data_IF_778837731920
#
_entry.id   IF_778837731920
#
_cell.length_a   1.000
_cell.length_b   1.000
_cell.length_c   1.000
_cell.angle_alpha   90.00
_cell.angle_beta   90.00
_cell.angle_gamma   90.00
#
_symmetry.space_group_name_H-M   'P 1'
#
loop_
_entity.id
_entity.type
_entity.pdbx_description
1 polymer ?
#
# COMPACT_ATOMS: atom_id res chain seq x y z
N UNK A 1 -22.99 12.14 -26.41
CA UNK A 1 -23.58 11.06 -26.25
C UNK A 1 -23.28 10.06 -25.31
N UNK A 2 -22.45 9.92 -24.34
CA UNK A 2 -21.72 8.90 -23.62
C UNK A 2 -22.28 7.53 -23.67
N UNK A 3 -22.15 6.69 -24.11
CA UNK A 3 -22.79 5.27 -23.73
C UNK A 3 -22.67 4.61 -22.65
N UNK A 4 -23.43 4.67 -21.66
CA UNK A 4 -22.97 3.35 -20.74
C UNK A 4 -22.41 2.30 -21.15
N UNK A 5 -21.51 1.83 -20.41
CA UNK A 5 -21.19 0.14 -21.45
C UNK A 5 -21.64 -0.36 -20.98
N UNK A 6 -22.21 -1.40 -22.56
CA UNK A 6 -23.27 -2.41 -22.35
C UNK A 6 -22.39 -3.78 -21.89
N UNK A 7 -22.64 -3.68 -20.36
CA UNK A 7 -22.63 -4.28 -19.29
C UNK A 7 -22.53 -3.57 -18.10
N UNK A 8 -23.26 -4.88 -17.04
CA UNK A 8 -22.73 -4.35 -15.75
C UNK A 8 -21.73 -3.85 -14.81
N UNK A 9 -21.78 -3.48 -13.90
CA UNK A 9 -20.78 -2.97 -12.77
C UNK A 9 -19.35 -4.03 -12.67
N UNK A 10 -20.33 -5.21 -12.56
CA UNK A 10 -19.28 -6.44 -12.24
C UNK A 10 -18.04 -6.98 -13.67
N UNK A 11 -19.12 -6.90 -15.03
CA UNK A 11 -17.82 -7.48 -16.28
C UNK A 11 -17.13 -5.96 -16.23
N UNK A 12 -17.52 -4.64 -16.20
CA UNK A 12 -16.91 -3.40 -16.24
C UNK A 12 -15.44 -3.90 -15.47
N UNK A 13 -15.66 -4.07 -14.07
CA UNK A 13 -14.65 -4.17 -13.05
C UNK A 13 -13.31 -5.50 -13.71
N UNK A 14 -14.07 -6.74 -14.19
CA UNK A 14 -13.40 -7.91 -14.40
C UNK A 14 -13.15 -7.42 -15.81
N UNK A 15 -13.72 -7.22 -16.91
CA UNK A 15 -12.66 -6.42 -17.92
C UNK A 15 -11.42 -5.47 -17.65
N UNK A 16 -11.90 -4.36 -16.63
CA UNK A 16 -10.67 -3.20 -16.37
C UNK A 16 -9.41 -4.60 -15.68
N UNK A 17 -9.42 -4.76 -15.08
CA UNK A 17 -9.10 -5.70 -13.64
C UNK A 17 -8.08 -6.60 -14.74
N UNK A 18 -8.44 -7.62 -15.61
CA UNK A 18 -7.91 -8.58 -16.88
C UNK A 18 -6.81 -7.51 -17.37
N UNK A 19 -6.97 -6.40 -17.98
CA UNK A 19 -6.54 -5.21 -18.55
C UNK A 19 -5.20 -4.81 -17.51
N UNK A 20 -5.09 -4.75 -16.49
CA UNK A 20 -4.07 -4.08 -16.10
C UNK A 20 -3.13 -5.63 -15.30
N UNK A 21 -3.65 -6.77 -14.96
CA UNK A 21 -3.25 -7.89 -15.01
C UNK A 21 -2.30 -8.13 -16.38
N UNK A 22 -2.81 -8.50 -17.14
CA UNK A 22 -1.66 -8.36 -18.48
C UNK A 22 -0.73 -7.28 -18.91
N UNK A 23 -0.95 -5.94 -18.30
CA UNK A 23 0.16 -5.19 -18.44
C UNK A 23 1.21 -5.27 -17.28
N UNK A 24 0.76 -5.44 -16.30
CA UNK A 24 1.44 -6.32 -15.24
C UNK A 24 2.99 -7.82 -15.95
N UNK A 25 1.68 -8.82 -16.30
CA UNK A 25 2.58 -9.43 -16.94
C UNK A 25 3.25 -9.55 -18.01
N UNK A 26 2.98 -8.41 -18.95
CA UNK A 26 3.75 -8.34 -19.89
C UNK A 26 5.13 -7.22 -19.88
N UNK A 27 4.82 -6.37 -18.54
CA UNK A 27 5.91 -5.61 -18.08
C UNK A 27 7.01 -6.79 -17.27
N UNK A 28 6.38 -8.09 -16.36
CA UNK A 28 7.31 -8.45 -15.78
C UNK A 28 7.84 -9.57 -16.28
N UNK A 29 7.36 -9.88 -18.03
CA UNK A 29 8.02 -10.81 -18.67
C UNK A 29 9.46 -9.77 -19.59
N UNK A 30 8.74 -9.07 -19.72
CA UNK A 30 10.19 -7.39 -20.13
C UNK A 30 10.71 -7.73 -19.56
N UNK A 31 11.05 -7.13 -18.01
CA UNK A 31 11.76 -7.11 -17.30
C UNK A 31 12.29 -8.43 -16.48
N UNK A 32 12.20 -9.65 -17.15
CA UNK A 32 12.88 -10.88 -16.29
C UNK A 32 12.65 -11.15 -14.70
N UNK A 33 11.52 -10.72 -14.75
CA UNK A 33 11.07 -10.33 -12.79
C UNK A 33 9.42 -11.23 -12.77
N UNK A 34 10.03 -11.92 -11.45
CA UNK A 34 8.57 -12.17 -10.74
C UNK A 34 7.26 -11.01 -10.86
N UNK A 35 6.17 -11.53 -11.11
CA UNK A 35 5.27 -10.62 -11.18
C UNK A 35 5.08 -9.99 -9.68
N UNK A 36 5.04 -8.47 -9.50
CA UNK A 36 4.63 -7.65 -8.33
C UNK A 36 2.97 -8.14 -7.96
N UNK A 37 3.01 -8.19 -6.63
CA UNK A 37 1.42 -7.92 -5.93
C UNK A 37 0.50 -6.98 -6.35
N UNK A 38 -0.68 -7.12 -6.80
CA UNK A 38 -1.79 -6.05 -6.97
C UNK A 38 -2.02 -5.53 -6.15
N UNK A 39 -2.39 -4.82 -5.35
CA UNK A 39 -2.89 -3.97 -4.59
C UNK A 39 -4.06 -3.16 -4.60
N UNK A 40 -5.12 -3.66 -5.50
CA UNK A 40 -6.59 -2.53 -6.02
C UNK A 40 -6.84 -1.13 -5.15
N UNK A 41 -6.58 0.06 -5.34
CA UNK A 41 -6.42 0.90 -4.95
C UNK A 41 -8.18 1.30 -4.67
N UNK A 42 -8.92 1.05 -3.55
CA UNK A 42 -10.56 1.00 -3.36
C UNK A 42 -11.00 2.50 -2.90
N UNK A 43 -10.01 3.39 -2.76
CA UNK A 43 -10.75 4.41 -1.88
C UNK A 43 -11.40 5.17 -2.85
N UNK A 44 -12.46 6.25 -2.01
CA UNK A 44 -14.06 6.33 -2.85
C UNK A 44 -15.06 5.64 -3.34
N UNK A 45 -14.61 4.33 -3.70
CA UNK A 45 -15.69 3.25 -4.32
C UNK A 45 -16.29 2.40 -2.79
N UNK A 46 -17.74 2.02 -3.05
CA UNK A 46 -18.28 1.50 -2.26
C UNK A 46 -17.97 -0.26 -1.92
N UNK A 47 -18.26 -0.64 -0.60
CA UNK A 47 -18.08 -1.85 0.10
C UNK A 47 -18.41 -2.95 -1.20
N UNK A 48 -19.59 -2.43 -2.07
CA UNK A 48 -19.79 -3.61 -2.83
C UNK A 48 -19.02 -3.64 -4.07
N UNK A 49 -18.30 -2.51 -4.58
CA UNK A 49 -17.13 -3.00 -5.59
C UNK A 49 -16.37 -3.64 -5.18
N UNK A 50 -15.50 -3.76 -3.83
CA UNK A 50 -14.92 -4.19 -3.37
C UNK A 50 -14.73 -5.96 -2.52
N UNK A 51 -16.22 -5.98 -2.96
CA UNK A 51 -16.72 -7.71 -2.97
C UNK A 51 -17.03 -8.11 -4.62
N UNK A 52 -17.35 -7.38 -5.47
CA UNK A 52 -16.96 -7.84 -6.70
C UNK A 52 -15.45 -8.43 -7.04
N UNK A 53 -14.91 -7.14 -6.54
CA UNK A 53 -13.00 -7.34 -6.76
C UNK A 53 -12.75 -9.01 -6.01
N UNK A 54 -13.16 -8.71 -4.84
CA UNK A 54 -12.88 -10.03 -4.03
C UNK A 54 -12.88 -11.12 -4.71
N UNK A 55 -14.40 -11.65 -5.50
CA UNK A 55 -15.04 -12.49 -6.81
C UNK A 55 -13.98 -12.73 -7.94
N UNK A 56 -13.33 -11.67 -8.23
CA UNK A 56 -12.59 -11.85 -9.13
C UNK A 56 -10.74 -12.08 -8.90
N UNK A 57 -10.62 -12.56 -7.52
CA UNK A 57 -9.31 -13.30 -7.10
C UNK A 57 -8.69 -11.77 -6.68
N UNK A 58 -9.51 -10.52 -6.50
CA UNK A 58 -8.19 -9.84 -5.34
C UNK A 58 -8.25 -9.84 -4.02
N UNK A 59 -7.03 -10.28 -4.05
CA UNK A 59 -6.76 -10.80 -2.15
C UNK A 59 -6.15 -9.15 -1.54
N UNK A 60 -5.62 -8.32 -1.80
CA UNK A 60 -5.28 -7.21 -1.55
C UNK A 60 -5.91 -5.81 -1.84
N UNK A 61 -6.10 -5.13 -0.80
CA UNK A 61 -6.83 -3.59 -1.46
C UNK A 61 -5.99 -2.81 -0.39
N UNK A 62 -6.43 -1.57 -0.75
CA UNK A 62 -5.29 -0.15 -0.71
C UNK A 62 -6.72 0.69 -0.34
N UNK A 63 -6.27 1.68 0.82
CA UNK A 63 -7.03 2.49 1.53
C UNK A 63 -6.26 3.39 1.86
N UNK A 64 -6.97 4.52 2.11
CA UNK A 64 -6.02 6.58 2.20
C UNK A 64 -6.65 6.88 3.40
N UNK A 65 -7.98 6.46 4.00
CA UNK A 65 -8.78 7.22 4.80
C UNK A 65 -9.43 6.19 5.74
N UNK A 66 -8.82 6.08 7.14
CA UNK A 66 -8.87 5.46 8.01
C UNK A 66 -10.18 5.45 9.00
N UNK A 67 -11.05 6.00 8.73
CA UNK A 67 -12.41 5.63 8.55
C UNK A 67 -13.33 5.22 7.70
N UNK A 68 -13.19 5.45 6.72
CA UNK A 68 -13.42 5.07 5.11
C UNK A 68 -13.04 3.15 5.54
N UNK A 69 -11.93 2.76 5.48
CA UNK A 69 -11.29 1.73 5.27
C UNK A 69 -11.69 1.00 6.26
N UNK A 70 -11.98 1.32 8.00
CA UNK A 70 -12.76 0.73 8.86
C UNK A 70 -14.46 0.26 8.89
N UNK A 71 -14.75 1.00 7.97
CA UNK A 71 -16.15 0.89 7.98
C UNK A 71 -16.43 -0.40 6.71
N UNK A 72 -15.37 -0.23 6.00
CA UNK A 72 -15.73 -1.37 4.94
C UNK A 72 -15.12 -2.50 4.72
N UNK A 73 -13.49 -2.54 6.05
CA UNK A 73 -13.24 -3.67 6.51
C UNK A 73 -14.43 -4.51 7.48
N UNK A 74 -14.99 -3.99 8.43
CA UNK A 74 -15.86 -4.27 9.02
C UNK A 74 -17.36 -5.14 8.04
N UNK A 75 -17.63 -4.29 7.18
CA UNK A 75 -18.67 -4.58 6.15
C UNK A 75 -18.28 -5.70 5.38
N UNK A 76 -17.30 -6.22 5.50
CA UNK A 76 -16.37 -7.27 4.47
C UNK A 76 -15.43 -8.33 5.34
N UNK A 77 -15.98 -8.05 6.42
CA UNK A 77 -15.11 -8.98 7.63
C UNK A 77 -15.27 -10.27 7.02
N UNK A 78 -16.61 -11.12 6.42
CA UNK A 78 -16.84 -12.51 5.70
C UNK A 78 -15.89 -12.50 4.75
N UNK A 79 -14.90 -12.18 4.19
CA UNK A 79 -13.88 -11.97 3.27
C UNK A 79 -12.13 -12.36 3.82
N UNK A 80 -11.67 -12.91 3.07
CA UNK A 80 -10.44 -12.80 3.27
C UNK A 80 -9.70 -12.15 2.53
N UNK A 81 -9.78 -10.20 2.95
CA UNK A 81 -8.89 -9.58 2.48
C UNK A 81 -7.80 -8.83 2.91
N UNK A 82 -6.18 -8.73 2.00
CA UNK A 82 -5.34 -8.42 3.23
C UNK A 82 -5.47 -6.62 3.07
N UNK A 83 -5.95 -5.79 4.11
CA UNK A 83 -6.33 -4.33 4.01
C UNK A 83 -4.41 -3.91 3.95
N UNK A 84 -4.45 -2.97 3.29
CA UNK A 84 -3.02 -1.81 2.87
C UNK A 84 -3.41 -0.53 3.30
N UNK A 85 -3.02 0.09 4.34
CA UNK A 85 -2.97 1.41 4.79
C UNK A 85 -2.05 2.11 3.85
N UNK A 86 -2.73 2.70 2.99
CA UNK A 86 -1.75 3.70 1.96
C UNK A 86 -1.58 5.29 1.72
N UNK A 87 -2.13 5.71 2.75
CA UNK A 87 -2.60 7.13 3.06
C UNK A 87 -1.43 7.53 3.84
N UNK A 88 -1.50 8.68 4.31
CA UNK A 88 -1.02 9.82 5.75
C UNK A 88 -1.58 8.87 6.58
N UNK A 89 -1.05 9.12 7.53
CA UNK A 89 -1.20 8.42 8.83
C UNK A 89 -0.93 8.91 10.01
N UNK A 90 -2.46 10.10 10.37
CA UNK A 90 -1.62 10.67 11.62
C UNK A 90 -1.50 9.37 13.18
N UNK A 91 -0.88 9.84 13.80
CA UNK A 91 -0.38 9.40 15.33
C UNK A 91 -1.32 8.76 15.80
N UNK A 92 -2.40 9.76 15.76
CA UNK A 92 -3.77 9.43 16.76
C UNK A 92 -4.95 8.75 16.13
N UNK A 93 -4.83 8.18 15.12
CA UNK A 93 -5.53 7.15 14.05
C UNK A 93 -4.75 5.72 13.80
N UNK A 94 -3.98 5.39 14.83
CA UNK A 94 -2.91 4.61 14.27
C UNK A 94 -3.87 3.46 15.15
N UNK A 95 -4.42 3.52 16.52
CA UNK A 95 -5.43 2.44 16.51
C UNK A 95 -6.39 1.99 16.36
N UNK A 96 -6.83 2.85 15.26
CA UNK A 96 -8.31 2.56 14.38
C UNK A 96 -7.40 1.74 13.44
N UNK A 97 -6.67 1.84 12.69
CA UNK A 97 -5.80 1.11 11.34
C UNK A 97 -5.49 -0.22 11.91
N UNK A 98 -4.90 -0.14 12.91
CA UNK A 98 -3.93 -1.41 13.39
C UNK A 98 -5.40 -2.66 13.94
N UNK A 99 -6.86 -2.24 13.92
CA UNK A 99 -7.63 -3.65 13.74
C UNK A 99 -7.80 -4.30 12.45
N UNK A 100 -7.90 -3.81 11.22
CA UNK A 100 -8.32 -4.05 10.43
C UNK A 100 -6.86 -4.32 9.34
N UNK A 101 -5.74 -3.14 9.26
CA UNK A 101 -4.48 -3.03 8.48
C UNK A 101 -3.91 -4.38 8.37
N UNK A 102 -3.76 -4.78 7.60
CA UNK A 102 -2.36 -5.87 7.41
C UNK A 102 -1.05 -5.63 7.38
N UNK A 103 -0.61 -4.41 6.99
CA UNK A 103 0.02 -3.58 6.26
C UNK A 103 -0.14 -1.57 6.59
N UNK A 104 0.69 -0.64 6.84
CA UNK A 104 0.85 0.46 6.64
C UNK A 104 2.09 0.27 5.51
N UNK A 105 1.95 1.42 4.49
CA UNK A 105 2.82 1.60 3.70
C UNK A 105 3.85 3.09 3.79
N UNK A 106 2.61 4.08 4.36
CA UNK A 106 2.91 5.40 4.90
C UNK A 106 4.02 6.02 5.96
N UNK A 107 4.52 4.78 6.48
CA UNK A 107 5.82 4.96 8.00
C UNK A 107 6.52 5.96 7.56
N UNK A 108 6.90 7.24 8.05
CA UNK A 108 7.66 8.26 7.32
C UNK A 108 8.23 9.13 8.76
N UNK A 109 8.06 8.55 9.75
CA UNK A 109 8.94 9.35 11.01
C UNK A 109 8.45 8.35 12.34
N UNK A 110 9.36 8.40 13.23
CA UNK A 110 9.64 7.65 14.57
C UNK A 110 8.45 7.99 15.20
N UNK A 111 7.64 9.10 15.49
CA UNK A 111 6.48 9.55 16.46
C UNK A 111 5.40 7.92 15.87
N UNK A 112 5.50 8.35 14.74
CA UNK A 112 4.24 7.40 14.04
C UNK A 112 4.88 5.75 14.09
N UNK A 113 5.75 5.14 14.52
CA UNK A 113 6.32 3.77 14.56
C UNK A 113 6.11 3.81 16.28
N UNK A 114 6.38 4.88 17.20
CA UNK A 114 6.13 4.91 18.46
C UNK A 114 4.44 4.32 18.39
N UNK A 115 3.61 4.92 17.95
CA UNK A 115 1.94 5.18 17.76
C UNK A 115 1.68 3.79 17.86
N UNK A 116 1.78 3.49 16.34
CA UNK A 116 2.15 1.77 16.35
C UNK A 116 2.32 0.78 16.55
N UNK A 117 3.49 0.92 17.37
CA UNK A 117 3.79 -0.06 18.24
C UNK A 117 2.51 -0.32 19.44
N UNK A 118 2.70 0.82 20.43
CA UNK A 118 1.58 1.35 21.36
C UNK A 118 0.12 0.07 20.45
N UNK A 119 0.00 0.86 19.47
CA UNK A 119 -1.37 0.72 18.84
C UNK A 119 -1.35 -1.35 19.07
N UNK A 120 -0.69 -1.92 18.57
CA UNK A 120 -0.35 -3.20 18.42
C UNK A 120 -0.69 -3.88 19.64
N UNK A 121 0.29 -3.35 20.89
CA UNK A 121 0.39 -3.76 22.07
C UNK A 121 -1.51 -3.65 22.62
N UNK A 122 -1.96 -2.43 22.23
CA UNK A 122 -3.18 -2.33 22.83
C UNK A 122 -3.91 -3.31 22.18
N UNK A 123 -4.07 -3.47 20.86
CA UNK A 123 -4.89 -4.68 19.72
C UNK A 123 -4.67 -6.24 20.57
N UNK A 124 -3.43 -6.56 20.42
CA UNK A 124 -2.82 -7.83 21.22
C UNK A 124 -4.08 -7.84 22.42
N UNK A 125 -3.95 -6.89 23.63
CA UNK A 125 -4.48 -7.21 24.68
C UNK A 125 -6.04 -6.75 24.73
N UNK A 126 -6.24 -6.28 23.61
CA UNK A 126 -7.97 -6.36 23.08
C UNK A 126 -8.19 -8.28 23.02
N UNK A 127 -7.64 -8.13 21.97
CA UNK A 127 -8.00 -9.99 21.39
C UNK A 127 -7.56 -10.97 22.63
N UNK A 128 -6.34 -10.86 23.45
CA UNK A 128 -6.50 -12.18 24.41
C UNK A 128 -7.62 -11.41 25.54
N UNK A 129 -7.92 -10.67 25.67
CA UNK A 129 -9.12 -10.39 26.90
C UNK A 129 -10.62 -10.92 25.91
N UNK A 130 -10.74 -10.91 24.66
CA UNK A 130 -12.00 -11.31 24.04
C UNK A 130 -11.55 -13.05 23.59
N UNK A 131 -10.58 -13.82 24.06
CA UNK A 131 -10.46 -15.27 23.28
C UNK A 131 -10.05 -15.38 22.20
N UNK A 132 -9.45 -14.38 21.57
CA UNK A 132 -9.44 -14.32 20.14
C UNK A 132 -8.29 -14.71 19.44
N UNK A 133 -7.51 -15.20 18.09
CA UNK A 133 -6.41 -15.45 17.97
C UNK A 133 -5.46 -13.87 17.68
N UNK A 134 -4.64 -14.33 18.26
CA UNK A 134 -3.04 -12.67 18.14
C UNK A 134 -3.08 -12.65 17.09
N UNK A 135 -3.34 -11.25 16.54
CA UNK A 135 -3.15 -10.63 15.26
C UNK A 135 -1.44 -11.26 14.52
N UNK A 136 -1.43 -10.96 13.15
CA UNK A 136 0.32 -11.59 13.10
C UNK A 136 0.66 -9.77 12.99
N UNK A 137 2.41 -9.64 13.25
CA UNK A 137 3.00 -8.40 13.35
C UNK A 137 2.41 -7.26 12.09
N UNK A 138 2.26 -6.08 12.03
CA UNK A 138 2.43 -5.08 11.65
C UNK A 138 2.95 -4.87 10.54
N UNK A 139 3.00 -4.92 8.98
CA UNK A 139 3.87 -5.06 8.10
C UNK A 139 4.00 -3.35 7.87
N UNK A 140 5.31 -2.90 8.21
CA UNK A 140 5.91 -1.72 7.84
C UNK A 140 6.30 -1.35 6.50
N UNK A 141 6.03 -0.87 5.85
CA UNK A 141 6.90 -0.10 4.96
C UNK A 141 7.11 1.45 4.82
N UNK A 142 8.47 1.87 5.28
CA UNK A 142 8.99 3.26 5.04
C UNK A 142 8.71 3.59 3.78
N UNK A 143 7.76 5.29 3.69
CA UNK A 143 7.63 5.71 3.00
C UNK A 143 8.58 6.84 2.73
N UNK A 144 9.52 7.49 2.21
CA UNK A 144 10.30 8.54 1.55
C UNK A 144 9.78 9.16 0.23
N UNK A 145 10.67 10.50 0.57
CA UNK A 145 10.81 11.64 -0.52
C UNK A 145 11.50 10.89 -1.66
N UNK A 146 11.06 11.16 -2.93
CA UNK A 146 11.94 11.14 -4.03
C UNK A 146 12.48 12.26 -4.59
N UNK A 147 12.00 13.44 -4.39
CA UNK A 147 12.44 14.37 -4.75
C UNK A 147 13.68 15.13 -5.35
N UNK A 148 14.34 15.21 -5.77
CA UNK A 148 15.74 15.39 -6.41
C UNK A 148 16.38 15.93 -5.04
N UNK A 149 16.08 16.96 -4.95
CA UNK A 149 16.38 18.31 -4.15
C UNK A 149 15.94 18.30 -2.33
N UNK A 150 15.26 16.71 -2.35
CA UNK A 150 15.42 16.13 -0.90
C UNK A 150 14.17 16.68 -0.25
N UNK A 151 13.33 17.86 -1.12
CA UNK A 151 12.24 18.43 -0.12
C UNK A 151 10.64 17.95 -0.24
N UNK A 152 10.15 17.76 1.08
CA UNK A 152 8.74 17.19 1.08
C UNK A 152 8.13 17.81 -0.17
N UNK A 153 7.50 17.10 -0.51
CA UNK A 153 6.68 17.32 -1.94
C UNK A 153 4.77 17.67 -1.20
N UNK A 154 4.79 17.49 -0.09
CA UNK A 154 3.45 17.76 0.56
C UNK A 154 2.71 16.30 0.71
N UNK A 155 3.44 15.65 0.06
CA UNK A 155 2.92 13.89 -0.57
C UNK A 155 3.51 13.05 0.72
N UNK A 156 4.24 13.70 1.76
CA UNK A 156 4.59 12.99 2.79
C UNK A 156 6.11 11.98 2.43
N UNK A 157 6.69 11.61 3.40
CA UNK A 157 7.84 10.57 3.33
C UNK A 157 9.09 11.08 3.92
N UNK A 158 9.58 11.02 4.31
CA UNK A 158 11.28 10.78 5.00
C UNK A 158 12.24 11.23 4.05
N UNK A 159 13.11 11.72 4.58
CA UNK A 159 14.41 11.97 3.83
C UNK A 159 15.12 10.30 3.96
N UNK A 160 16.08 10.44 2.87
CA UNK A 160 16.68 9.33 2.42
C UNK A 160 17.63 9.20 3.57
N UNK A 161 18.43 10.46 3.98
CA UNK A 161 19.08 10.10 5.34
C UNK A 161 18.70 9.63 6.67
N UNK A 162 17.19 9.05 6.85
CA UNK A 162 16.47 9.15 8.09
C UNK A 162 16.40 7.40 7.70
N UNK A 163 16.75 6.86 6.49
CA UNK A 163 16.48 5.54 6.25
C UNK A 163 16.60 4.40 7.27
N UNK A 164 18.31 4.50 7.53
CA UNK A 164 18.78 3.35 8.88
C UNK A 164 18.14 3.42 10.11
N UNK A 165 18.05 4.99 10.17
CA UNK A 165 17.56 4.93 11.94
C UNK A 165 15.72 4.83 11.70
N UNK A 166 15.41 4.82 11.03
CA UNK A 166 14.07 4.24 11.29
C UNK A 166 13.59 3.11 10.43
N UNK A 167 14.12 2.28 10.44
CA UNK A 167 14.37 0.77 9.94
C UNK A 167 14.56 0.55 11.05
N UNK A 168 15.82 0.68 11.96
CA UNK A 168 16.09 -0.23 13.16
C UNK A 168 14.78 0.29 14.32
N UNK A 169 13.78 1.83 14.34
CA UNK A 169 13.24 1.70 15.18
C UNK A 169 12.10 1.12 14.74
N UNK A 170 11.78 0.61 13.45
CA UNK A 170 10.55 -0.49 13.20
C UNK A 170 11.26 -1.61 13.67
N UNK A 171 12.22 -2.46 13.68
CA UNK A 171 12.40 -3.35 13.50
C UNK A 171 13.02 -3.86 15.29
N UNK A 172 13.12 -2.45 15.93
CA UNK A 172 13.37 -2.99 16.87
C UNK A 172 11.90 -2.64 18.27
N UNK A 173 10.93 -2.72 17.12
CA UNK A 173 9.25 -2.27 18.31
C UNK A 173 8.75 -3.27 18.01
N UNK A 174 8.18 -4.28 19.03
CA UNK A 174 7.54 -5.43 19.09
C UNK A 174 6.72 -5.25 18.77
N UNK A 175 5.35 -6.35 17.81
CA UNK A 175 4.69 -6.10 16.95
C UNK A 175 4.59 -6.03 15.43
N UNK A 176 5.27 -4.81 15.41
CA UNK A 176 5.82 -4.70 14.12
C UNK A 176 6.97 -5.34 12.96
N UNK A 177 6.61 -5.64 12.21
CA UNK A 177 7.51 -6.08 10.82
C UNK A 177 7.97 -5.20 10.46
N UNK A 178 9.19 -4.75 9.60
CA UNK A 178 9.84 -3.93 8.85
C UNK A 178 9.62 -5.20 7.41
N UNK A 179 8.76 -4.32 6.30
CA UNK A 179 8.31 -5.12 5.05
C UNK A 179 9.04 -4.24 3.83
N UNK A 180 9.67 -3.43 3.94
CA UNK A 180 10.52 -2.62 3.00
C UNK A 180 10.30 -1.17 2.96
N UNK A 181 10.40 -0.77 2.14
CA UNK A 181 10.27 0.81 1.20
C UNK A 181 9.22 0.95 0.40
N UNK A 182 8.81 2.22 0.49
CA UNK A 182 7.23 2.56 -0.06
C UNK A 182 7.48 4.12 -0.84
N UNK A 183 7.14 4.43 -2.25
CA UNK A 183 7.75 6.00 -2.57
C UNK A 183 6.20 6.31 -3.76
N UNK A 184 6.10 7.05 -3.67
CA UNK A 184 5.20 8.03 -5.13
C UNK A 184 6.42 8.86 -5.73
N UNK A 185 6.70 8.00 -7.38
CA UNK A 185 7.14 9.35 -8.05
C UNK A 185 6.80 10.76 -8.10
N UNK A 186 7.57 11.62 -8.27
CA UNK A 186 7.43 12.98 -8.38
C UNK A 186 6.18 13.25 -9.89
N UNK A 187 5.65 14.09 -9.93
CA UNK A 187 5.04 14.10 -11.19
C UNK A 187 5.86 14.83 -12.30
N UNK A 188 6.61 15.63 -12.19
CA UNK A 188 7.55 16.60 -12.19
C UNK A 188 8.79 16.10 -12.69
N UNK A 189 9.26 14.46 -12.28
CA UNK A 189 10.32 13.84 -12.63
C UNK A 189 10.13 12.46 -13.66
N UNK A 190 11.64 12.11 -13.71
CA UNK A 190 11.42 10.78 -14.68
C UNK A 190 11.11 9.32 -13.28
N UNK A 191 9.92 8.33 -13.49
CA UNK A 191 9.75 7.45 -12.61
C UNK A 191 11.11 6.85 -12.74
N UNK A 192 11.68 6.56 -14.01
CA UNK A 192 12.68 5.49 -13.88
C UNK A 192 13.95 6.15 -12.69
N UNK A 193 14.30 7.02 -12.85
CA UNK A 193 15.22 8.16 -12.27
C UNK A 193 14.89 7.85 -10.82
N UNK A 194 13.54 8.44 -10.19
CA UNK A 194 12.60 8.17 -9.34
C UNK A 194 12.89 6.75 -8.26
N UNK A 195 12.78 5.81 -9.36
CA UNK A 195 12.89 4.28 -8.60
C UNK A 195 14.11 4.04 -8.60
N UNK A 196 14.93 4.22 -9.57
CA UNK A 196 16.61 3.89 -8.98
C UNK A 196 16.96 4.73 -7.74
N UNK A 197 16.37 5.74 -7.51
CA UNK A 197 16.56 6.31 -6.23
C UNK A 197 15.73 5.45 -4.78
N UNK A 198 14.62 5.23 -4.84
CA UNK A 198 13.99 4.34 -4.23
C UNK A 198 14.99 2.80 -3.56
N UNK A 199 15.38 2.46 -5.16
CA UNK A 199 16.18 1.06 -4.69
C UNK A 199 17.77 1.63 -3.71
N UNK A 200 18.01 2.23 -4.37
CA UNK A 200 19.38 2.74 -2.83
C UNK A 200 18.79 2.92 -1.69
N UNK A 201 17.85 3.87 -1.71
CA UNK A 201 17.47 3.66 -0.17
C UNK A 201 16.54 2.60 0.23
N UNK A 202 16.59 1.57 -0.23
CA UNK A 202 15.78 0.09 0.05
C UNK A 202 17.17 -0.60 0.19
N UNK A 203 18.29 -0.71 -0.04
CA UNK A 203 19.44 -0.90 -0.09
C UNK A 203 19.94 -0.94 1.26
N UNK A 204 19.92 0.48 1.83
CA UNK A 204 20.18 1.23 3.22
C UNK A 204 19.25 0.28 4.31
N UNK A 205 18.01 0.27 3.69
CA UNK A 205 16.89 -0.36 4.59
C UNK A 205 17.29 -2.03 5.14
N UNK A 206 17.53 -2.35 3.70
CA UNK A 206 18.16 -4.13 4.22
C UNK A 206 19.29 -4.57 4.44
N UNK A 207 20.10 -3.41 4.98
CA UNK A 207 21.64 -3.31 5.28
C UNK A 207 21.06 -3.30 6.95
N UNK A 208 19.86 -2.80 7.38
CA UNK A 208 19.42 -3.50 9.09
C UNK A 208 18.54 -4.38 9.07
N UNK A 209 17.81 -4.76 8.01
CA UNK A 209 16.76 -5.94 8.46
C UNK A 209 16.70 -6.60 6.99
N UNK A 210 17.80 -7.34 6.11
CA UNK A 210 17.75 -8.08 5.02
C UNK A 210 16.88 -8.76 4.44
N UNK A 211 15.17 -8.98 5.61
CA UNK A 211 14.49 -9.78 5.31
C UNK A 211 13.36 -8.43 4.40
N UNK A 212 13.68 -7.17 4.91
CA UNK A 212 12.65 -5.93 4.20
C UNK A 212 12.79 -5.60 3.04
N UNK A 213 12.34 -6.36 1.81
CA UNK A 213 12.71 -6.95 0.41
C UNK A 213 11.44 -6.19 -0.67
N UNK A 214 10.63 -6.06 0.38
CA UNK A 214 9.19 -5.12 -0.17
C UNK A 214 9.46 -4.15 -0.84
N UNK A 215 9.20 -3.80 -2.53
CA UNK A 215 9.37 -2.61 -2.69
C UNK A 215 7.98 -2.25 -3.45
N UNK A 216 7.04 -1.01 -2.31
CA UNK A 216 5.89 -0.89 -2.67
C UNK A 216 5.93 0.54 -3.86
N UNK A 217 5.74 0.29 -4.77
CA UNK A 217 6.03 1.82 -6.04
C UNK A 217 5.12 1.14 -7.37
N UNK A 218 5.33 2.63 -7.69
CA UNK A 218 3.92 2.08 -9.03
C UNK A 218 2.70 2.45 -9.02
N UNK A 219 2.01 3.07 -9.91
CA UNK A 219 0.61 3.69 -9.75
C UNK A 219 0.38 3.03 -11.26
N UNK A 220 -0.97 3.64 -12.17
CA UNK A 220 -1.73 3.57 -13.41
C UNK A 220 -0.54 4.10 -14.19
N UNK A 221 0.00 5.27 -13.95
CA UNK A 221 0.55 5.88 -14.87
C UNK A 221 2.21 5.51 -14.99
N UNK A 222 2.83 4.51 -14.58
CA UNK A 222 4.10 4.10 -14.13
C UNK A 222 4.68 2.85 -13.84
N UNK A 223 3.47 2.16 -14.28
CA UNK A 223 3.30 0.55 -13.81
C UNK A 223 4.73 0.14 -14.13
N UNK A 224 4.95 0.27 -15.65
CA UNK A 224 5.62 -0.53 -16.65
C UNK A 224 7.39 -0.10 -16.07
N UNK A 225 7.59 0.95 -15.60
CA UNK A 225 8.85 1.63 -15.03
C UNK A 225 9.20 0.90 -13.64
N UNK A 226 7.63 1.05 -12.66
CA UNK A 226 8.08 0.50 -11.45
C UNK A 226 8.30 -1.11 -11.23
N UNK A 227 7.86 -1.76 -12.34
CA UNK A 227 7.87 -3.24 -12.16
C UNK A 227 9.44 -3.43 -12.73
N UNK A 228 10.20 -2.83 -13.62
CA UNK A 228 11.32 -2.38 -14.38
C UNK A 228 12.21 -2.39 -13.35
N UNK A 229 12.01 -1.12 -12.19
CA UNK A 229 12.71 -0.84 -11.45
C UNK A 229 12.72 -2.28 -10.04
N UNK A 230 12.07 -3.19 -10.26
CA UNK A 230 11.90 -4.35 -9.44
C UNK A 230 10.73 -4.20 -8.19
N UNK A 231 9.98 -3.32 -8.47
CA UNK A 231 8.56 -3.43 -7.45
C UNK A 231 8.23 -4.71 -7.46
N UNK A 232 7.72 -4.65 -6.19
CA UNK A 232 7.09 -6.42 -5.69
C UNK A 232 5.76 -6.03 -5.35
N UNK A 233 5.03 -4.34 -4.98
CA UNK A 233 3.76 -4.55 -5.22
C UNK A 233 3.70 -2.80 -6.01
N UNK A 234 2.17 -3.36 -6.22
CA UNK A 234 1.76 -2.05 -7.46
C UNK A 234 0.25 -1.69 -6.19
N UNK A 235 0.19 -0.11 -6.75
CA UNK A 235 -0.74 0.53 -6.11
C UNK A 235 -1.53 0.97 -7.25
N UNK A 236 -2.95 0.15 -7.96
CA UNK A 236 -3.36 0.71 -8.88
C UNK A 236 -4.57 0.53 -8.52
N UNK A 237 -5.29 2.09 -8.77
CA UNK A 237 -6.95 2.31 -8.50
C UNK A 237 -8.06 2.75 -10.06
N UNK A 238 -7.44 4.05 -10.31
CA UNK A 238 -8.15 4.15 -11.56
C UNK A 238 -8.25 3.41 -12.57
N UNK A 239 -7.36 2.35 -13.19
CA UNK A 239 -7.30 1.45 -13.89
C UNK A 239 -8.22 0.52 -13.60
N UNK A 240 -8.62 0.04 -12.80
CA UNK A 240 -9.23 -0.95 -12.48
C UNK A 240 -10.80 -0.77 -11.52
N UNK A 241 -10.90 0.37 -11.35
CA UNK A 241 -12.08 0.92 -10.91
C UNK A 241 -13.03 1.90 -11.54
N UNK A 242 -12.31 2.96 -12.60
CA UNK A 242 -12.85 3.55 -13.42
C UNK A 242 -12.28 5.43 -12.71
N UNK A 243 -13.06 6.30 -13.13
CA UNK A 243 -13.00 7.33 -12.67
C UNK A 243 -13.57 7.82 -11.20
N UNK A 244 -13.32 8.67 -10.14
CA UNK A 244 -13.80 8.71 -9.17
C UNK A 244 -15.52 9.21 -9.13
N UNK A 245 -16.28 8.29 -8.56
CA UNK A 245 -17.74 9.05 -8.42
C UNK A 245 -17.51 10.27 -8.11
N UNK A 246 -18.76 10.93 -8.24
CA UNK A 246 -18.86 12.67 -8.42
C UNK A 246 -19.32 12.52 -6.89
N UNK A 247 -18.74 12.99 -6.13
CA UNK A 247 -18.62 13.15 -4.84
C UNK A 247 -20.42 14.30 -4.52
N UNK A 248 -21.75 13.75 -4.59
CA UNK A 248 -23.22 14.22 -3.34
C UNK A 248 -22.77 14.83 -2.76
#
# INVERSE_FOLDING_TARGET
>A
MSGAPEGGRPEDLSRRLAQVRSRISAASHAASSSEPRLIVVTKYFPASDVRILAGLGVSDVGENRGQEAAAKAAELEDLSLAWHFIGQLQSNKARSVVRYARSVHSVDRVSLVTALGKAVAAEQERRAGAGSEPRPDLDCYLQFSLHPDGTADGRGGALPADAAGLAEKVAGTAGLRLAGVMAVAPVDASPDEAFARLLMISASVRAVDPSATGVSAGMSGDLEAAVAAGATHLRIGSDVLGPRPAVG
#
